data_IF_218912618021
#
_entry.id   IF_218912618021
#
_cell.length_a   1.000
_cell.length_b   1.000
_cell.length_c   1.000
_cell.angle_alpha   90.00
_cell.angle_beta   90.00
_cell.angle_gamma   90.00
#
_symmetry.space_group_name_H-M   'P 1'
#
loop_
_entity.id
_entity.type
_entity.pdbx_description
1 polymer ?
#
# COMPACT_ATOMS: atom_id res chain seq x y z
N UNK A 1 7.85 -8.94 -5.37
CA UNK A 1 6.93 -8.30 -5.01
C UNK A 1 5.35 -8.07 -6.02
N UNK A 2 4.48 -8.00 -5.76
CA UNK A 2 3.37 -6.85 -6.87
C UNK A 2 2.75 -6.17 -6.00
N UNK A 3 2.52 -5.06 -6.62
CA UNK A 3 1.70 -3.99 -5.82
C UNK A 3 1.01 -3.58 -7.05
N UNK A 4 -0.50 -2.69 -5.99
CA UNK A 4 -1.13 -1.89 -7.09
C UNK A 4 -0.55 -0.56 -7.60
N UNK A 5 -0.89 -0.05 -8.51
CA UNK A 5 -0.11 1.46 -9.51
C UNK A 5 -0.24 2.13 -7.94
N UNK A 6 -1.44 2.31 -6.83
CA UNK A 6 -1.69 3.15 -6.17
C UNK A 6 -0.67 3.10 -5.31
N UNK A 7 -0.03 2.20 -4.90
CA UNK A 7 1.07 1.98 -4.14
C UNK A 7 2.63 3.37 -4.19
N UNK A 8 2.77 3.42 -5.39
CA UNK A 8 3.73 5.10 -5.37
C UNK A 8 3.15 6.00 -4.72
N UNK A 9 1.96 6.29 -4.13
CA UNK A 9 1.35 7.85 -4.55
C UNK A 9 1.19 7.32 -2.40
N UNK A 10 0.55 5.99 -2.56
CA UNK A 10 0.21 5.72 -0.85
C UNK A 10 1.48 5.73 -0.32
N UNK A 11 2.72 5.64 -0.81
CA UNK A 11 4.21 5.49 0.20
C UNK A 11 4.50 7.12 0.11
N UNK A 12 4.24 7.45 -0.98
CA UNK A 12 4.32 9.29 -1.06
C UNK A 12 3.77 9.87 -0.18
N UNK A 13 2.65 9.61 0.36
CA UNK A 13 1.46 9.99 1.15
C UNK A 13 1.82 10.16 2.80
N UNK A 14 2.44 8.33 2.97
CA UNK A 14 3.03 8.08 4.14
C UNK A 14 4.00 8.83 4.37
N UNK A 15 5.20 9.01 3.37
CA UNK A 15 6.01 9.93 3.93
C UNK A 15 6.27 11.24 4.20
N UNK A 16 5.18 11.77 3.20
CA UNK A 16 4.72 13.48 3.13
C UNK A 16 3.98 13.64 4.66
N UNK A 17 3.54 12.73 5.10
CA UNK A 17 2.38 12.49 6.20
C UNK A 17 2.97 12.45 7.51
N UNK A 18 4.31 11.47 7.50
CA UNK A 18 5.14 11.65 8.79
C UNK A 18 6.01 12.97 8.45
N UNK A 19 6.48 13.38 7.85
CA UNK A 19 7.48 14.62 7.85
C UNK A 19 6.35 16.16 8.24
N UNK A 20 4.72 15.93 7.90
CA UNK A 20 4.10 17.06 8.33
C UNK A 20 3.83 16.68 9.67
N UNK A 21 3.55 15.97 10.17
CA UNK A 21 3.42 15.25 12.00
C UNK A 21 4.85 15.20 12.22
N UNK A 22 5.86 15.71 12.00
CA UNK A 22 7.51 16.12 12.58
C UNK A 22 7.86 14.75 13.13
N UNK A 23 7.26 13.13 12.92
CA UNK A 23 7.69 12.33 12.89
C UNK A 23 9.20 12.01 12.38
N UNK A 24 9.52 12.87 11.18
CA UNK A 24 10.68 12.84 10.36
C UNK A 24 11.53 13.58 9.73
N UNK A 25 12.59 14.22 9.68
CA UNK A 25 12.59 15.31 8.97
C UNK A 25 12.59 15.30 7.44
N UNK A 26 12.93 16.53 6.73
CA UNK A 26 13.26 16.48 5.62
C UNK A 26 14.24 15.37 4.99
N UNK A 27 15.52 15.04 5.50
CA UNK A 27 16.57 14.50 4.89
C UNK A 27 16.36 13.07 5.28
N UNK A 28 15.15 12.72 6.37
CA UNK A 28 14.82 11.40 6.95
C UNK A 28 13.57 10.88 5.65
N UNK A 29 13.23 11.99 5.42
CA UNK A 29 11.67 12.00 4.02
C UNK A 29 12.49 11.31 3.20
N UNK A 30 13.41 12.49 2.27
CA UNK A 30 14.01 11.97 1.53
C UNK A 30 14.62 11.31 1.07
N UNK A 31 15.26 10.65 2.22
CA UNK A 31 16.88 9.15 1.83
C UNK A 31 15.63 8.03 1.73
N UNK A 32 14.26 7.89 2.47
CA UNK A 32 13.36 6.78 2.76
C UNK A 32 12.79 6.66 1.37
N UNK A 33 12.47 7.68 0.31
CA UNK A 33 11.72 7.96 -0.71
C UNK A 33 13.10 7.31 -1.62
N UNK A 34 13.96 7.75 -1.42
CA UNK A 34 15.03 6.81 -2.40
C UNK A 34 15.32 5.53 -1.97
N UNK A 35 15.17 4.90 -1.05
CA UNK A 35 15.33 3.44 -0.45
C UNK A 35 14.30 2.92 -1.56
N UNK A 36 12.64 3.56 -1.21
CA UNK A 36 11.76 3.29 -1.59
C UNK A 36 11.91 2.71 -2.94
N UNK A 37 12.34 3.56 -3.96
CA UNK A 37 12.60 3.46 -5.53
C UNK A 37 13.61 2.49 -6.01
N UNK A 38 14.37 2.17 -4.37
CA UNK A 38 15.41 0.96 -5.11
C UNK A 38 14.55 -0.24 -5.04
N UNK A 39 13.28 -0.50 -4.38
CA UNK A 39 12.59 -2.02 -4.41
C UNK A 39 12.29 -2.65 -5.84
N UNK A 40 12.63 -3.96 -5.45
CA UNK A 40 12.41 -4.34 -6.89
C UNK A 40 10.37 -5.34 -7.06
N UNK A 41 9.77 -4.03 -6.95
CA UNK A 41 8.54 -3.95 -7.07
C UNK A 41 7.93 -4.37 -8.33
N UNK A 42 6.87 -5.05 -8.78
CA UNK A 42 6.37 -5.33 -9.92
C UNK A 42 4.95 -4.77 -10.06
N UNK A 43 4.62 -3.83 -10.53
CA UNK A 43 3.77 -3.02 -10.84
C UNK A 43 2.60 -3.41 -11.59
N UNK A 44 1.23 -3.67 -10.79
CA UNK A 44 0.01 -4.14 -11.53
C UNK A 44 -0.35 -2.95 -12.00
N UNK A 45 -0.70 -2.99 -13.49
CA UNK A 45 -1.36 -1.68 -14.28
C UNK A 45 -2.64 -2.12 -14.91
N UNK A 46 -2.86 -3.25 -14.79
CA UNK A 46 -4.21 -3.49 -15.15
C UNK A 46 -5.71 -2.55 -14.80
N UNK A 47 -6.58 -2.55 -15.27
CA UNK A 47 -7.26 -1.85 -15.37
C UNK A 47 -8.35 -2.62 -14.24
N UNK A 48 -8.86 -1.74 -13.25
CA UNK A 48 -9.72 -2.81 -12.05
C UNK A 48 -10.87 -1.64 -11.71
N UNK A 49 -12.08 -2.34 -12.51
CA UNK A 49 -13.48 -1.49 -12.01
C UNK A 49 -13.54 -0.89 -11.24
N UNK A 50 -14.39 0.44 -10.58
CA UNK A 50 -14.57 0.71 -9.22
C UNK A 50 -15.82 -0.26 -8.85
N UNK A 51 -16.77 -0.53 -9.40
CA UNK A 51 -17.51 -1.92 -8.75
C UNK A 51 -16.64 -2.81 -8.34
N UNK A 52 -15.77 -2.99 -8.57
CA UNK A 52 -14.87 -4.30 -7.99
C UNK A 52 -14.33 -4.15 -6.83
N UNK A 53 -14.04 -2.76 -6.74
CA UNK A 53 -13.38 -2.42 -6.19
C UNK A 53 -14.16 -1.91 -4.76
N UNK A 54 -15.14 -1.84 -4.59
CA UNK A 54 -16.28 -1.60 -4.12
C UNK A 54 -16.80 -3.08 -3.43
N UNK A 55 -16.92 -3.82 -4.35
CA UNK A 55 -17.48 -4.94 -3.55
C UNK A 55 -16.45 -5.69 -2.96
N UNK A 56 -15.22 -5.07 -3.15
CA UNK A 56 -14.00 -6.27 -2.22
C UNK A 56 -13.97 -5.42 -0.48
N UNK A 57 -14.39 -4.10 -0.78
CA UNK A 57 -14.24 -3.16 0.05
C UNK A 57 -15.51 -3.49 1.19
N UNK A 58 -16.67 -3.88 0.21
CA UNK A 58 -17.81 -3.96 1.20
C UNK A 58 -17.39 -5.71 2.13
N UNK A 59 -17.21 -6.30 0.56
CA UNK A 59 -17.04 -8.01 1.45
C UNK A 59 -16.39 -8.22 2.68
N UNK A 60 -15.06 -7.38 2.52
CA UNK A 60 -14.10 -7.13 3.63
C UNK A 60 -14.08 -6.19 4.80
N UNK A 61 -14.86 -5.50 4.52
CA UNK A 61 -14.61 -4.39 5.75
C UNK A 61 -13.57 -3.40 5.21
N UNK A 62 -12.96 -3.43 4.08
CA UNK A 62 -12.11 -2.65 3.70
C UNK A 62 -12.37 -0.94 3.28
N UNK A 63 -11.17 -0.23 3.33
CA UNK A 63 -11.46 1.01 2.65
C UNK A 63 -10.98 0.68 0.99
N UNK A 64 -11.31 1.19 0.33
CA UNK A 64 -11.14 1.13 -1.42
C UNK A 64 -10.04 1.33 -1.82
N UNK A 65 -8.96 1.71 -0.65
CA UNK A 65 -7.49 2.13 -0.72
C UNK A 65 -7.03 0.46 -0.83
N UNK A 66 -7.53 -0.22 0.58
CA UNK A 66 -7.03 -1.25 1.26
C UNK A 66 -7.26 -2.00 0.15
N UNK A 67 -8.76 -1.94 0.12
CA UNK A 67 -9.37 -3.54 -1.00
C UNK A 67 -8.55 -3.40 -2.60
N UNK A 68 -8.10 -2.17 -3.00
CA UNK A 68 -6.97 -1.77 -4.12
C UNK A 68 -6.10 -3.97 -4.16
N UNK A 69 -5.26 -3.70 -2.85
CA UNK A 69 -4.40 -4.43 -2.68
C UNK A 69 -4.97 -5.95 -2.30
N UNK A 70 -5.88 -5.73 -1.63
CA UNK A 70 -6.67 -7.41 -1.44
C UNK A 70 -7.33 -7.75 -3.05
N UNK A 71 -7.54 -7.18 -3.78
CA UNK A 71 -8.06 -7.44 -4.75
C UNK A 71 -7.03 -8.11 -6.01
N UNK A 72 -5.95 -7.42 -5.54
CA UNK A 72 -4.79 -7.28 -6.54
C UNK A 72 -4.35 -8.75 -6.18
N UNK A 73 -4.44 -9.08 -4.83
CA UNK A 73 -3.89 -10.86 -4.22
C UNK A 73 -4.86 -11.83 -4.65
N UNK A 74 -6.20 -11.54 -4.85
CA UNK A 74 -7.29 -12.25 -5.18
C UNK A 74 -6.55 -12.47 -6.86
N UNK A 75 -6.82 -11.25 -7.73
CA UNK A 75 -7.35 -11.77 -8.73
C UNK A 75 -5.78 -12.47 -9.16
N UNK A 76 -4.47 -12.07 -8.84
CA UNK A 76 -3.15 -13.02 -9.12
C UNK A 76 -2.94 -13.91 -8.54
N UNK A 77 -4.01 -14.16 -7.60
CA UNK A 77 -3.75 -15.63 -6.51
C UNK A 77 -2.22 -15.43 -5.98
N UNK A 78 -1.80 -14.28 -5.66
CA UNK A 78 -0.75 -14.52 -4.18
C UNK A 78 -1.45 -14.80 -3.33
N UNK A 79 -0.03 -15.68 -2.34
CA UNK A 79 -0.36 -15.82 -1.17
C UNK A 79 -0.39 -14.38 -0.27
N UNK A 80 -1.21 -14.57 0.55
CA UNK A 80 -1.42 -13.02 1.35
C UNK A 80 0.20 -12.40 1.71
N UNK A 81 1.03 -13.39 2.26
CA UNK A 81 1.66 -13.26 2.73
C UNK A 81 3.00 -12.60 1.31
N UNK A 82 2.45 -12.41 0.22
CA UNK A 82 3.26 -12.20 -0.83
C UNK A 82 3.12 -10.38 -0.93
N UNK A 83 1.39 -10.74 -0.22
CA UNK A 83 0.89 -8.87 -0.37
C UNK A 83 0.90 -8.09 0.85
N UNK A 84 2.19 -8.75 1.96
CA UNK A 84 1.83 -8.34 3.08
C UNK A 84 1.64 -7.08 3.41
N UNK A 85 3.26 -6.50 3.16
CA UNK A 85 3.91 -5.55 3.01
C UNK A 85 2.69 -4.65 2.68
N UNK A 86 2.05 -5.03 1.23
CA UNK A 86 1.31 -3.43 1.09
C UNK A 86 -0.15 -3.78 1.47
N UNK A 87 -0.59 -4.67 1.90
CA UNK A 87 -1.88 -4.87 2.92
C UNK A 87 -1.51 -4.38 4.15
N UNK A 88 -0.36 -5.01 4.68
CA UNK A 88 0.00 -4.41 6.10
C UNK A 88 0.33 -3.04 6.08
N UNK A 89 0.90 -2.33 5.22
CA UNK A 89 0.68 -0.84 4.98
C UNK A 89 -0.98 -0.06 5.35
N UNK A 90 -1.92 -0.90 4.86
CA UNK A 90 -2.85 -0.79 4.66
C UNK A 90 -3.97 -1.30 6.12
N UNK A 91 -3.09 -1.88 6.69
CA UNK A 91 -3.91 -2.35 8.18
C UNK A 91 -3.83 -1.79 9.06
N UNK A 92 -1.74 -1.00 8.65
CA UNK A 92 -1.25 0.08 9.81
C UNK A 92 -2.04 0.93 9.37
N UNK A 93 -2.35 1.75 8.17
CA UNK A 93 -2.93 2.87 8.00
C UNK A 93 -4.46 3.23 8.62
N UNK A 94 -5.03 1.56 8.83
CA UNK A 94 -6.41 1.54 9.51
C UNK A 94 -6.06 1.03 11.09
N UNK A 95 -4.90 1.59 11.50
CA UNK A 95 -4.46 1.48 12.69
C UNK A 95 -4.48 -0.36 13.15
N UNK A 96 -4.55 -1.23 12.54
CA UNK A 96 -4.78 -2.67 13.03
C UNK A 96 -3.39 -3.07 13.10
N UNK A 97 -2.41 -2.88 12.89
CA UNK A 97 -1.33 -3.52 12.59
C UNK A 97 -0.30 -2.41 12.03
N UNK A 98 1.40 -2.19 12.98
CA UNK A 98 2.31 -1.51 12.46
C UNK A 98 3.07 -2.38 11.06
N UNK A 99 3.42 -1.06 10.10
CA UNK A 99 3.57 -2.42 9.02
C UNK A 99 5.18 -2.59 9.00
N UNK A 100 5.11 -3.96 9.17
CA UNK A 100 6.64 -4.65 9.12
C UNK A 100 7.79 -4.04 7.94
N UNK A 101 7.11 -3.25 7.22
CA UNK A 101 8.14 -3.16 6.04
C UNK A 101 8.56 -1.47 6.31
N UNK A 102 7.32 -0.52 7.07
CA UNK A 102 8.05 0.87 7.79
C UNK A 102 9.03 0.59 8.44
#
# INVERSE_FOLDING_TARGET
>A
MWVPALWLVDTGNLLRSAHRRRRIDAAKRAELAAIADTLRLRVDREPVAIARLDDVAATYGLSVYDAAYLELALRRKLPLASCDAAVLAAMVAAGIVAPTWA
#
